data_IF_727975067331
#
_entry.id   IF_727975067331
#
_cell.length_a   1.000
_cell.length_b   1.000
_cell.length_c   1.000
_cell.angle_alpha   90.00
_cell.angle_beta   90.00
_cell.angle_gamma   90.00
#
_symmetry.space_group_name_H-M   'P 1'
#
loop_
_entity.id
_entity.type
_entity.pdbx_description
1 polymer ?
#
# COMPACT_ATOMS: atom_id res chain seq x y z
N UNK A 1 -32.46 36.07 0.63
CA UNK A 1 -32.26 34.70 0.04
C UNK A 1 -30.79 34.67 -0.11
N UNK A 2 -30.00 33.96 0.77
CA UNK A 2 -28.64 34.07 0.84
C UNK A 2 -28.18 33.09 0.32
N UNK A 3 -27.18 33.70 -0.76
CA UNK A 3 -26.28 32.38 -1.59
C UNK A 3 -25.48 31.93 -0.99
N UNK A 4 -25.55 30.71 -0.62
CA UNK A 4 -24.73 29.72 -0.14
C UNK A 4 -23.53 29.56 -1.21
N UNK A 5 -22.04 30.36 -1.15
CA UNK A 5 -21.20 29.49 -1.65
C UNK A 5 -20.06 28.53 -1.64
N UNK A 6 -20.89 26.99 -2.23
CA UNK A 6 -19.84 25.92 -1.88
C UNK A 6 -18.94 26.35 -2.54
N UNK A 7 -17.38 26.81 -1.86
CA UNK A 7 -16.33 26.28 -2.47
C UNK A 7 -15.92 25.09 -2.21
N UNK A 8 -15.69 24.62 -3.38
CA UNK A 8 -15.41 22.86 -3.37
C UNK A 8 -13.75 22.98 -3.34
N UNK A 9 -13.09 22.78 -2.59
CA UNK A 9 -11.49 22.62 -2.56
C UNK A 9 -11.24 21.30 -3.98
N UNK A 10 -10.72 21.91 -4.36
CA UNK A 10 -9.21 20.88 -5.50
C UNK A 10 -9.38 19.91 -4.37
N UNK A 11 -9.65 18.70 -4.12
CA UNK A 11 -8.98 17.74 -3.77
C UNK A 11 -7.49 17.60 -4.53
N UNK A 12 -6.67 17.84 -3.99
CA UNK A 12 -4.94 17.22 -4.03
C UNK A 12 -5.23 15.48 -4.78
N UNK A 13 -5.69 15.41 -6.22
CA UNK A 13 -5.80 14.74 -7.02
C UNK A 13 -4.12 15.13 -7.38
N UNK A 14 -3.71 13.72 -6.79
CA UNK A 14 -2.70 13.54 -7.67
C UNK A 14 -2.90 13.28 -8.51
N UNK A 15 -3.05 13.66 -9.95
CA UNK A 15 -3.55 13.69 -11.16
C UNK A 15 -2.25 12.21 -11.47
N UNK A 16 -2.14 11.41 -11.16
CA UNK A 16 -1.49 10.28 -10.78
C UNK A 16 -0.52 9.92 -12.65
N UNK A 17 0.57 10.92 -12.62
CA UNK A 17 1.56 9.91 -13.72
C UNK A 17 1.79 8.69 -13.36
N UNK A 18 1.04 7.96 -12.31
CA UNK A 18 1.22 6.57 -11.85
C UNK A 18 0.19 5.48 -12.37
N UNK A 19 0.62 4.45 -12.35
CA UNK A 19 0.25 3.38 -13.18
C UNK A 19 -1.11 3.32 -12.56
N UNK A 20 -2.30 2.90 -13.01
CA UNK A 20 -3.44 3.06 -12.23
C UNK A 20 -3.36 1.16 -11.74
N UNK A 21 -2.72 0.08 -11.88
CA UNK A 21 -2.44 -0.94 -11.27
C UNK A 21 -1.26 -1.22 -10.35
N UNK A 22 -1.18 -2.22 -9.56
CA UNK A 22 0.13 -2.89 -9.02
C UNK A 22 1.35 -2.86 -9.81
N UNK A 23 2.19 -2.36 -9.14
CA UNK A 23 3.95 -2.45 -10.36
C UNK A 23 4.44 -3.70 -10.43
N UNK A 24 3.92 -4.33 -9.60
CA UNK A 24 4.40 -5.81 -9.77
C UNK A 24 3.16 -6.43 -9.30
N UNK A 25 3.15 -8.52 -9.83
CA UNK A 25 2.40 -9.43 -9.21
C UNK A 25 2.66 -9.42 -7.87
N UNK A 26 1.93 -10.56 -6.63
CA UNK A 26 1.71 -10.73 -5.55
C UNK A 26 3.01 -11.68 -5.22
N UNK A 27 3.05 -12.62 -6.22
CA UNK A 27 4.10 -13.78 -6.12
C UNK A 27 5.38 -13.40 -7.21
N UNK A 28 5.84 -12.36 -7.22
CA UNK A 28 6.24 -11.75 -7.75
C UNK A 28 8.29 -11.39 -7.06
N UNK A 29 8.46 -12.35 -6.87
CA UNK A 29 9.29 -12.60 -5.40
C UNK A 29 11.16 -12.51 -5.76
N UNK A 30 11.30 -12.51 -7.17
CA UNK A 30 12.42 -12.36 -8.27
C UNK A 30 12.89 -11.12 -8.12
N UNK A 31 12.21 -10.01 -7.40
CA UNK A 31 13.02 -8.08 -8.24
C UNK A 31 13.62 -8.50 -6.49
N UNK A 32 13.20 -8.83 -5.10
CA UNK A 32 13.47 -8.86 -3.85
C UNK A 32 13.58 -9.87 -3.13
N UNK A 33 14.56 -10.87 -3.61
CA UNK A 33 14.24 -12.09 -3.22
C UNK A 33 14.79 -12.15 -1.52
N UNK A 34 15.46 -11.05 -0.98
CA UNK A 34 15.67 -11.19 0.55
C UNK A 34 15.01 -11.27 0.88
N UNK A 35 14.18 -9.64 0.56
CA UNK A 35 12.67 -9.15 1.61
C UNK A 35 11.76 -10.50 1.40
N UNK A 36 11.74 -11.31 -0.04
CA UNK A 36 10.52 -12.17 0.19
C UNK A 36 11.04 -13.26 1.28
N UNK A 37 12.38 -13.75 1.05
CA UNK A 37 12.71 -14.49 2.49
C UNK A 37 12.57 -14.22 3.67
N UNK A 38 12.67 -12.83 3.97
CA UNK A 38 12.91 -12.49 5.04
C UNK A 38 11.20 -12.83 5.79
N UNK A 39 9.88 -12.07 4.52
CA UNK A 39 8.84 -12.15 5.04
C UNK A 39 8.00 -13.18 4.76
N UNK A 40 9.10 -14.31 3.73
CA UNK A 40 8.53 -15.63 4.48
C UNK A 40 9.24 -16.41 5.88
N UNK A 41 10.70 -16.15 6.03
CA UNK A 41 10.92 -16.32 7.33
C UNK A 41 10.23 -15.75 8.87
N UNK A 42 10.48 -14.35 8.45
CA UNK A 42 9.67 -13.60 9.83
C UNK A 42 8.50 -13.07 9.41
N UNK A 43 7.12 -13.41 9.01
CA UNK A 43 6.01 -12.92 8.82
C UNK A 43 5.95 -11.89 9.69
N UNK A 44 5.74 -12.06 10.50
CA UNK A 44 4.95 -10.71 11.16
C UNK A 44 6.56 -9.75 11.86
N UNK A 45 7.36 -9.73 11.64
CA UNK A 45 8.45 -9.17 12.25
C UNK A 45 8.06 -8.04 10.29
N UNK A 46 8.57 -8.52 9.66
CA UNK A 46 8.22 -7.98 8.40
C UNK A 46 6.94 -7.13 8.15
N UNK A 47 5.77 -7.89 8.47
CA UNK A 47 4.53 -7.28 8.39
C UNK A 47 5.02 -6.04 9.52
N UNK A 48 5.41 -6.04 11.25
CA UNK A 48 5.41 -4.56 11.79
C UNK A 48 6.08 -4.07 11.06
N UNK A 49 7.17 -4.22 10.41
CA UNK A 49 8.38 -2.89 9.99
C UNK A 49 7.45 -2.49 8.63
N UNK A 50 6.71 -3.00 7.66
CA UNK A 50 6.19 -2.38 6.71
C UNK A 50 5.01 -1.32 6.83
N UNK A 51 4.70 -1.93 8.36
CA UNK A 51 2.88 -1.02 8.75
C UNK A 51 3.89 -0.46 9.43
N UNK A 52 5.03 0.04 9.85
CA UNK A 52 5.08 1.56 10.27
C UNK A 52 6.03 1.64 9.47
N UNK A 53 6.71 1.71 7.71
CA UNK A 53 6.80 2.61 7.18
C UNK A 53 5.47 3.08 6.18
N UNK A 54 4.53 2.05 6.35
CA UNK A 54 3.16 2.90 5.17
C UNK A 54 2.86 4.78 6.49
N UNK A 55 3.29 4.21 7.98
CA UNK A 55 2.97 5.33 8.42
C UNK A 55 1.64 4.91 9.99
N UNK A 56 1.02 3.31 10.03
CA UNK A 56 0.61 2.71 11.39
C UNK A 56 1.60 2.56 12.10
N UNK A 57 0.81 2.39 13.13
CA UNK A 57 1.84 1.46 14.54
C UNK A 57 2.53 0.05 14.07
N UNK A 58 3.26 0.57 14.47
CA UNK A 58 4.62 -0.64 14.39
C UNK A 58 3.79 -2.22 14.82
N UNK A 59 3.05 -2.27 15.44
CA UNK A 59 2.58 -4.05 16.33
C UNK A 59 1.40 -3.70 15.71
N UNK A 60 0.13 -3.14 14.77
CA UNK A 60 -0.85 -2.93 14.30
C UNK A 60 -1.00 -4.52 14.10
N UNK A 61 -0.09 -4.51 12.84
CA UNK A 61 -0.13 -6.19 12.21
C UNK A 61 -0.56 -8.02 13.43
N UNK A 62 0.11 -7.33 13.98
CA UNK A 62 -0.60 -8.56 15.14
C UNK A 62 -1.68 -8.74 15.47
N UNK A 63 -2.58 -7.45 15.38
CA UNK A 63 -4.19 -7.75 15.78
C UNK A 63 -4.79 -8.91 14.47
N UNK A 64 -3.92 -9.25 13.53
CA UNK A 64 -4.33 -9.92 12.30
C UNK A 64 -4.16 -11.37 12.93
N UNK A 65 -3.21 -11.82 13.89
CA UNK A 65 -3.30 -13.24 14.66
C UNK A 65 -4.36 -13.59 15.29
N UNK A 66 -5.21 -12.68 15.61
CA UNK A 66 -6.55 -13.38 16.04
C UNK A 66 -7.91 -13.48 15.08
N UNK A 67 -7.49 -12.71 14.03
CA UNK A 67 -8.62 -12.59 12.88
C UNK A 67 -8.22 -14.33 12.31
N UNK A 68 -9.57 -14.73 11.66
CA UNK A 68 -9.55 -16.03 11.39
C UNK A 68 -8.88 -15.96 9.88
N UNK A 69 -9.67 -16.27 8.78
CA UNK A 69 -8.57 -16.23 6.82
C UNK A 69 -8.38 -15.57 6.64
N UNK A 70 -8.97 -14.48 6.92
CA UNK A 70 -9.52 -12.84 6.97
C UNK A 70 -8.70 -12.17 7.32
N UNK A 71 -7.30 -11.66 7.24
CA UNK A 71 -6.50 -10.23 8.04
C UNK A 71 -7.36 -9.02 7.81
N UNK A 72 -8.07 -8.45 8.73
CA UNK A 72 -8.51 -7.07 9.00
C UNK A 72 -7.98 -6.00 8.76
N UNK A 73 -6.12 -6.24 9.66
CA UNK A 73 -5.56 -5.11 9.07
C UNK A 73 -4.52 -5.38 8.15
N UNK A 74 -4.21 -5.88 7.12
CA UNK A 74 -3.35 -5.89 6.42
C UNK A 74 -4.58 -5.80 4.86
N UNK A 75 -5.77 -6.10 4.91
CA UNK A 75 -6.90 -5.70 4.00
C UNK A 75 -7.26 -4.08 4.35
N UNK A 76 -7.33 -3.10 5.39
CA UNK A 76 -7.57 -2.12 5.64
C UNK A 76 -6.35 -1.62 5.49
N UNK A 77 -4.71 -1.79 4.92
CA UNK A 77 -3.63 -1.18 4.99
C UNK A 77 -3.82 -1.13 3.18
N UNK A 78 -3.89 -2.61 2.71
CA UNK A 78 -3.98 -2.63 1.25
C UNK A 78 -5.00 -2.10 0.74
N UNK A 79 -6.21 -1.78 1.21
CA UNK A 79 -7.34 -0.74 0.45
C UNK A 79 -6.68 0.93 0.35
N UNK A 80 -6.57 1.05 2.00
CA UNK A 80 -5.56 2.30 1.82
C UNK A 80 -4.93 2.49 1.01
N UNK A 81 -3.65 1.89 0.49
CA UNK A 81 -3.00 1.77 -0.37
C UNK A 81 -3.93 2.10 -2.01
N UNK A 82 -4.53 1.53 -2.13
CA UNK A 82 -5.38 1.09 -3.38
C UNK A 82 -5.76 3.02 -3.55
N UNK A 83 -6.98 3.23 -2.33
CA UNK A 83 -6.94 4.58 -2.31
C UNK A 83 -6.06 5.67 -2.46
N UNK A 84 -4.99 5.73 -2.19
CA UNK A 84 -4.09 6.70 -2.35
C UNK A 84 -3.17 6.84 -3.14
N UNK A 85 -3.38 5.57 -3.93
CA UNK A 85 -2.16 5.28 -4.43
C UNK A 85 -2.96 5.20 -6.34
N UNK A 86 -4.47 5.09 -6.18
CA UNK A 86 -5.43 5.10 -7.44
C UNK A 86 -5.61 3.90 -8.17
N UNK A 87 -4.73 3.08 -7.37
CA UNK A 87 -4.70 1.73 -8.19
C UNK A 87 -6.29 1.40 -8.43
N UNK A 88 -6.37 0.46 -9.44
CA UNK A 88 -8.13 -0.32 -9.66
C UNK A 88 -7.58 -1.36 -9.20
N UNK A 89 -9.16 -2.01 -8.79
CA UNK A 89 -9.52 -3.58 -8.52
C UNK A 89 -10.62 -3.55 -7.02
N UNK A 90 -11.12 -4.92 -6.71
CA UNK A 90 -12.11 -4.85 -6.04
C UNK A 90 -11.88 -5.28 -4.48
N UNK A 91 -12.32 -5.29 -3.54
CA UNK A 91 -11.87 -5.65 -1.97
C UNK A 91 -12.11 -6.90 -1.62
N UNK A 92 -12.88 -7.60 -3.14
CA UNK A 92 -13.15 -9.08 -2.59
C UNK A 92 -11.88 -9.42 -3.75
N UNK A 93 -10.86 -9.13 -4.51
CA UNK A 93 -9.60 -9.66 -4.85
C UNK A 93 -8.52 -8.91 -3.96
N UNK A 94 -8.80 -8.08 -2.95
CA UNK A 94 -7.79 -8.25 -2.09
C UNK A 94 -8.32 -9.24 -0.94
N UNK A 95 -9.22 -9.21 -0.66
CA UNK A 95 -9.59 -10.61 0.46
C UNK A 95 -8.57 -12.13 -0.38
N UNK A 96 -9.01 -12.29 -1.92
CA UNK A 96 -8.65 -13.33 -2.07
C UNK A 96 -7.19 -13.78 -2.18
N UNK A 97 -6.11 -12.84 -2.53
CA UNK A 97 -5.36 -12.04 -2.50
C UNK A 97 -4.79 -12.18 -1.06
N UNK A 98 -5.08 -11.44 -0.25
CA UNK A 98 -4.47 -11.68 1.20
C UNK A 98 -4.76 -13.01 2.07
N UNK A 99 -5.68 -13.48 1.86
CA UNK A 99 -5.98 -14.93 2.02
C UNK A 99 -5.00 -16.30 1.65
N UNK A 100 -4.44 -15.76 0.26
CA UNK A 100 -3.85 -16.97 -0.78
C UNK A 100 -2.03 -17.12 -0.09
N UNK A 101 -1.51 -16.15 0.08
CA UNK A 101 -0.17 -15.44 -0.16
C UNK A 101 -0.19 -14.41 1.47
N UNK A 102 -0.65 -14.43 2.53
CA UNK A 102 0.47 -13.02 2.80
C UNK A 102 1.32 -12.55 3.02
N UNK A 103 2.46 -13.22 2.75
CA UNK A 103 3.91 -12.39 2.77
C UNK A 103 4.13 -12.10 1.75
N UNK A 104 3.76 -12.81 0.46
CA UNK A 104 3.95 -12.35 -0.98
C UNK A 104 2.80 -10.72 -1.11
N UNK A 105 1.61 -10.72 -0.84
CA UNK A 105 0.91 -9.45 -0.31
C UNK A 105 1.72 -8.16 0.24
N UNK A 106 2.44 -8.52 1.33
CA UNK A 106 3.33 -7.67 2.23
C UNK A 106 4.61 -7.17 1.30
N UNK A 107 5.25 -8.23 0.79
CA UNK A 107 5.93 -8.12 -0.44
C UNK A 107 5.86 -7.01 -1.51
N UNK A 108 4.66 -7.39 -2.18
CA UNK A 108 3.95 -6.69 -3.11
C UNK A 108 4.12 -5.12 -2.35
N UNK A 109 3.21 -4.99 -1.86
CA UNK A 109 2.86 -3.51 -1.03
C UNK A 109 3.81 -2.94 -0.84
N UNK A 110 5.43 -3.31 -0.24
CA UNK A 110 6.04 -2.60 0.49
C UNK A 110 7.46 -2.56 -1.28
N UNK A 111 7.08 -3.13 -2.18
CA UNK A 111 7.75 -2.42 -3.58
C UNK A 111 6.98 -1.26 -3.77
N UNK A 112 5.57 -2.08 -3.81
CA UNK A 112 4.79 -0.30 -4.29
C UNK A 112 5.16 1.06 -3.64
N UNK A 113 4.95 0.75 -2.21
CA UNK A 113 5.37 1.95 -1.29
C UNK A 113 7.15 2.50 -1.53
N UNK A 114 7.68 1.49 -1.54
CA UNK A 114 9.15 2.30 -2.36
C UNK A 114 8.87 2.93 -3.41
N UNK A 115 8.61 2.14 -4.71
CA UNK A 115 8.14 2.68 -5.67
C UNK A 115 7.75 4.31 -5.81
N UNK A 116 6.82 4.10 -5.27
CA UNK A 116 5.68 5.60 -5.24
C UNK A 116 6.44 6.76 -4.74
N UNK A 117 6.82 6.40 -3.42
CA UNK A 117 7.94 7.68 -2.29
C UNK A 117 8.90 7.79 -2.99
N UNK A 118 9.40 6.90 -4.05
CA UNK A 118 10.87 7.51 -4.78
C UNK A 118 10.32 8.58 -5.88
N UNK A 119 9.26 7.86 -6.36
CA UNK A 119 8.45 8.91 -7.52
C UNK A 119 8.21 10.38 -7.15
N UNK A 120 7.74 10.10 -6.11
CA UNK A 120 7.12 11.59 -5.34
C UNK A 120 8.32 12.41 -4.81
N UNK A 121 9.47 12.16 -4.57
CA UNK A 121 10.43 12.43 -4.25
C UNK A 121 11.54 12.98 -5.23
N UNK A 122 11.01 12.48 -6.51
CA UNK A 122 11.61 12.94 -7.84
C UNK A 122 11.05 14.38 -8.43
N UNK A 123 9.92 13.94 -7.98
CA UNK A 123 9.12 14.76 -8.62
C UNK A 123 8.69 16.07 -7.75
N UNK A 124 8.73 15.69 -6.75
CA UNK A 124 9.50 17.44 -5.40
C UNK A 124 10.41 17.72 -5.78
N UNK A 125 11.52 17.13 -6.05
CA UNK A 125 13.17 17.54 -6.56
C UNK A 125 13.51 18.30 -7.84
N UNK A 126 11.91 17.99 -8.62
CA UNK A 126 12.24 18.47 -10.75
C UNK A 126 11.26 19.83 -9.72
N UNK A 127 10.33 20.31 -9.20
CA UNK A 127 10.01 21.48 -8.83
C UNK A 127 10.60 22.59 -8.04
N UNK A 128 11.38 22.06 -7.31
CA UNK A 128 12.43 23.16 -6.49
C UNK A 128 13.65 23.58 -7.62
N UNK A 129 13.90 22.64 -8.74
CA UNK A 129 14.23 23.76 -9.85
C UNK A 129 14.40 24.22 -10.95
N UNK A 130 13.34 24.52 -10.99
CA UNK A 130 12.38 25.53 -12.02
C UNK A 130 11.84 26.89 -11.23
#
# INVERSE_FOLDING_TARGET
MSNVLVITQPKPGMDSAFSDKWGSGVCDCTDDVSECCFACWCYWCFACIQSRNYGEPLCFPLLDMCGGVIPPITMSIRSSMRQRYGIQGSMCDDCVMTTFCRPCVWCQMSREMKERDLQIALVGSRHIQM
#
